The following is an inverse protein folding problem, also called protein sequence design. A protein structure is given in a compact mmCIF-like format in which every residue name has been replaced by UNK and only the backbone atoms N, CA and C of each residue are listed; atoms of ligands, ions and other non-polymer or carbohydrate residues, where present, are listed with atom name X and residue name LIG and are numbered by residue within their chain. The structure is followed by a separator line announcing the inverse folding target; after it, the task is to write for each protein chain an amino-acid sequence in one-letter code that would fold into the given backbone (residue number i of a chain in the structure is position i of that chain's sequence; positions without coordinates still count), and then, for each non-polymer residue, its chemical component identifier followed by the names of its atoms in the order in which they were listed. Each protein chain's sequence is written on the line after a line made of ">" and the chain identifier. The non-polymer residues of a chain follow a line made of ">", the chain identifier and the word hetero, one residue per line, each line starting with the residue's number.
data_IF_066047191230
#
_entry.id   IF_066047191230
#
_cell.length_a   1.000
_cell.length_b   1.000
_cell.length_c   1.000
_cell.angle_alpha   90.00
_cell.angle_beta   90.00
_cell.angle_gamma   90.00
#
_symmetry.space_group_name_H-M   'P 1'
#
loop_
_entity.id
_entity.type
_entity.pdbx_description
1 polymer ?
#
# COMPACT_ATOMS: atom_id res chain seq x y z
N UNK A 1 58.87 -14.65 37.72
CA UNK A 1 57.77 -14.88 38.87
C UNK A 1 56.69 -13.65 39.06
N UNK A 2 55.64 -14.11 38.94
CA UNK A 2 54.31 -13.92 38.85
C UNK A 2 53.78 -12.20 40.20
N UNK A 3 52.69 -12.29 39.73
CA UNK A 3 52.28 -11.25 40.58
C UNK A 3 52.42 -9.84 40.63
N UNK A 4 51.45 -9.19 40.38
CA UNK A 4 49.99 -8.37 40.53
C UNK A 4 50.12 -7.36 41.61
N UNK A 5 49.34 -6.18 41.80
CA UNK A 5 48.33 -5.96 41.67
C UNK A 5 48.26 -4.89 41.70
N UNK A 6 47.18 -3.43 41.37
CA UNK A 6 46.05 -3.54 40.77
C UNK A 6 44.96 -2.13 40.84
N UNK A 7 44.00 -1.83 39.83
CA UNK A 7 42.78 -1.19 40.27
C UNK A 7 43.35 0.17 39.80
N UNK A 8 42.14 0.90 38.86
CA UNK A 8 41.59 2.52 38.58
C UNK A 8 41.07 2.36 37.19
N UNK A 9 40.11 1.58 36.85
CA UNK A 9 38.40 2.10 37.43
C UNK A 9 38.15 2.87 35.76
N UNK A 10 36.71 3.07 35.59
CA UNK A 10 36.01 3.64 34.39
C UNK A 10 36.96 4.16 33.27
N UNK A 11 36.17 2.86 32.61
CA UNK A 11 35.50 3.47 31.00
C UNK A 11 34.17 3.77 30.75
N UNK A 12 33.56 5.30 30.62
CA UNK A 12 32.73 5.10 30.87
C UNK A 12 31.45 4.59 29.55
N UNK A 13 30.72 3.28 29.55
CA UNK A 13 29.98 2.63 28.61
C UNK A 13 28.96 3.72 27.95
N UNK A 14 29.20 4.30 27.20
CA UNK A 14 28.42 4.98 25.76
C UNK A 14 27.21 3.99 25.80
N UNK A 15 26.55 4.24 26.55
CA UNK A 15 24.69 4.40 25.79
C UNK A 15 24.63 5.35 24.98
N UNK A 16 25.02 4.68 23.49
CA UNK A 16 24.93 5.01 22.43
C UNK A 16 23.17 5.10 22.10
N UNK A 17 22.53 5.17 23.48
CA UNK A 17 20.78 4.79 22.60
C UNK A 17 20.23 5.02 21.65
N UNK A 18 19.73 3.48 21.43
CA UNK A 18 18.69 3.24 19.92
C UNK A 18 17.83 4.51 20.05
N UNK A 19 18.46 5.85 19.24
CA UNK A 19 17.83 6.50 18.40
C UNK A 19 17.07 5.65 17.45
N UNK A 20 16.10 4.98 17.57
CA UNK A 20 14.90 4.66 17.07
C UNK A 20 14.35 5.95 16.42
N UNK A 21 14.17 5.85 14.84
CA UNK A 21 13.78 7.19 14.73
C UNK A 21 12.04 7.53 15.16
N UNK A 22 11.90 8.01 15.93
CA UNK A 22 10.61 8.00 16.62
C UNK A 22 9.36 8.07 15.60
N UNK A 23 8.50 7.19 15.15
CA UNK A 23 7.86 6.87 13.96
C UNK A 23 6.61 8.56 14.07
N UNK A 24 6.99 9.07 13.24
CA UNK A 24 6.20 10.12 13.16
C UNK A 24 4.84 10.23 12.67
N UNK A 25 3.96 10.42 13.67
CA UNK A 25 2.83 10.19 14.02
C UNK A 25 2.09 11.13 12.90
N UNK A 26 1.63 10.54 11.55
CA UNK A 26 0.87 11.58 10.23
C UNK A 26 -0.24 11.52 10.89
N UNK A 27 -0.29 12.71 11.59
CA UNK A 27 -1.78 13.27 12.16
C UNK A 27 -2.94 13.22 10.53
N UNK A 28 -2.03 13.25 9.02
CA UNK A 28 -2.37 13.16 7.90
C UNK A 28 -2.33 11.65 7.07
N UNK A 29 -3.23 10.76 7.51
CA UNK A 29 -2.85 9.54 6.69
C UNK A 29 -3.85 9.70 5.59
N UNK A 30 -2.94 9.95 4.76
CA UNK A 30 -3.23 10.66 3.30
C UNK A 30 -2.79 8.98 2.46
N UNK A 31 -4.10 8.14 2.27
CA UNK A 31 -3.91 7.07 1.67
C UNK A 31 -3.99 7.36 0.05
N UNK A 32 -2.77 6.60 -0.30
CA UNK A 32 -2.48 6.60 -1.99
C UNK A 32 -3.74 6.52 -2.47
N UNK A 33 -3.39 7.14 -3.90
CA UNK A 33 -4.48 6.25 -5.03
C UNK A 33 -3.99 7.02 -6.63
N UNK A 34 -4.65 6.07 -7.45
CA UNK A 34 -3.47 5.83 -8.38
C UNK A 34 -5.35 6.08 -9.77
N UNK A 35 -5.15 7.29 -10.50
CA UNK A 35 -5.93 7.13 -11.62
C UNK A 35 -5.35 6.89 -12.77
N UNK A 36 -6.53 5.90 -13.12
CA UNK A 36 -6.72 4.97 -14.43
C UNK A 36 -7.58 5.67 -15.44
N UNK A 37 -7.17 6.06 -16.69
CA UNK A 37 -8.15 6.48 -17.20
C UNK A 37 -9.25 5.01 -18.19
N UNK A 38 -10.26 4.91 -18.19
CA UNK A 38 -11.00 4.23 -18.60
C UNK A 38 -10.78 3.71 -20.44
N UNK A 39 -9.90 4.27 -21.09
CA UNK A 39 -9.56 3.78 -22.47
C UNK A 39 -8.80 2.94 -22.19
N UNK A 40 -8.85 1.63 -22.45
CA UNK A 40 -7.63 0.77 -22.29
C UNK A 40 -7.63 -0.34 -21.32
N UNK A 41 -9.07 -0.08 -20.04
CA UNK A 41 -9.25 -1.15 -18.89
C UNK A 41 -10.90 -1.36 -19.02
N UNK A 42 -11.56 -1.02 -20.06
CA UNK A 42 -12.92 -2.07 -20.12
C UNK A 42 -13.34 -3.08 -19.20
N UNK A 43 -12.64 -3.89 -18.96
CA UNK A 43 -13.02 -4.67 -17.99
C UNK A 43 -11.95 -5.08 -16.87
N UNK A 44 -12.76 -5.06 -15.24
CA UNK A 44 -11.64 -5.01 -14.39
C UNK A 44 -10.25 -6.52 -14.53
N UNK A 45 -10.60 -7.23 -15.53
CA UNK A 45 -9.42 -8.27 -15.73
C UNK A 45 -8.23 -7.04 -16.35
N UNK A 46 -8.82 -6.37 -17.42
CA UNK A 46 -7.48 -5.11 -18.09
C UNK A 46 -7.41 -4.50 -17.47
N UNK A 47 -8.42 -4.18 -16.12
CA UNK A 47 -7.81 -3.17 -15.12
C UNK A 47 -6.74 -3.87 -14.43
N UNK A 48 -6.77 -5.30 -14.03
CA UNK A 48 -5.46 -5.91 -13.02
C UNK A 48 -4.39 -6.03 -13.58
N UNK A 49 -4.72 -6.86 -15.18
CA UNK A 49 -3.53 -6.88 -16.18
C UNK A 49 -2.34 -5.53 -16.03
N UNK A 50 -3.26 -3.78 -16.19
CA UNK A 50 -2.69 -2.91 -15.98
C UNK A 50 -1.97 -2.73 -15.36
N UNK A 51 -2.40 -2.95 -13.92
CA UNK A 51 -1.95 -2.50 -12.77
C UNK A 51 -0.60 -3.73 -12.29
N UNK A 52 -1.04 -4.53 -12.67
CA UNK A 52 0.08 -5.56 -12.50
C UNK A 52 1.77 -5.29 -13.42
N UNK A 53 1.56 -4.71 -14.65
CA UNK A 53 2.19 -4.83 -15.33
C UNK A 53 3.32 -3.00 -15.20
N UNK A 54 2.74 -2.52 -14.27
CA UNK A 54 2.73 -1.06 -13.32
C UNK A 54 3.19 -1.67 -12.00
N UNK A 55 3.83 -2.80 -12.08
CA UNK A 55 4.57 -3.33 -11.01
C UNK A 55 3.82 -3.15 -9.79
N UNK A 56 2.04 -2.95 -9.67
CA UNK A 56 1.37 -3.01 -8.33
C UNK A 56 0.93 -4.54 -8.20
N UNK A 57 0.83 -5.05 -6.90
CA UNK A 57 0.54 -6.31 -6.42
C UNK A 57 -0.75 -6.13 -5.88
N UNK A 58 -1.08 -7.55 -5.28
CA UNK A 58 -1.95 -7.66 -4.01
C UNK A 58 -3.57 -6.69 -4.62
N UNK A 59 -3.73 -7.04 -6.10
CA UNK A 59 -4.81 -6.14 -6.55
C UNK A 59 -6.66 -6.82 -6.41
N UNK A 60 -7.23 -6.11 -5.25
CA UNK A 60 -8.35 -6.44 -4.90
C UNK A 60 -9.52 -5.49 -5.85
N UNK A 61 -10.71 -5.86 -6.19
CA UNK A 61 -11.39 -5.23 -6.94
C UNK A 61 -12.94 -4.80 -6.64
N UNK A 62 -13.56 -4.04 -6.27
CA UNK A 62 -15.14 -3.87 -6.08
C UNK A 62 -16.21 -4.72 -6.93
N UNK A 63 -17.19 -5.42 -6.35
CA UNK A 63 -17.94 -6.66 -6.99
C UNK A 63 -19.17 -5.56 -7.29
N UNK A 64 -19.62 -4.00 -6.28
CA UNK A 64 -20.49 -2.93 -6.54
C UNK A 64 -20.12 -1.63 -7.21
N UNK A 65 -21.05 -1.02 -7.58
CA UNK A 65 -20.41 0.74 -7.89
C UNK A 65 -20.12 1.00 -6.61
N UNK A 66 -19.37 2.12 -6.43
CA UNK A 66 -18.86 3.22 -4.74
C UNK A 66 -21.09 3.70 -4.90
N UNK A 67 -21.15 3.89 -4.01
CA UNK A 67 -22.28 5.23 -3.82
C UNK A 67 -21.69 6.27 -2.48
N UNK A 68 -22.90 7.10 -2.56
CA UNK A 68 -22.11 8.16 -2.07
C UNK A 68 -22.58 7.61 -0.26
N UNK A 69 -23.17 6.62 -0.04
CA UNK A 69 -23.12 6.19 1.22
C UNK A 69 -22.61 4.63 1.38
N UNK A 70 -21.71 4.32 0.36
CA UNK A 70 -20.81 3.59 0.03
C UNK A 70 -19.72 3.60 -0.67
N UNK A 71 -18.68 4.63 -0.38
CA UNK A 71 -17.70 4.91 -1.51
C UNK A 71 -16.71 4.22 -1.52
N UNK A 72 -16.52 3.22 -0.46
CA UNK A 72 -15.45 1.96 -0.88
C UNK A 72 -16.57 0.37 -0.54
N UNK A 73 -17.27 0.06 -1.29
CA UNK A 73 -17.98 -1.55 -1.07
C UNK A 73 -16.94 -2.51 -0.96
N UNK A 74 -17.68 -3.60 -0.59
CA UNK A 74 -16.95 -4.88 -0.55
C UNK A 74 -16.02 -5.30 -1.60
N UNK A 75 -14.31 -5.43 -1.47
CA UNK A 75 -13.79 -6.28 -2.58
C UNK A 75 -13.59 -7.49 -2.56
N UNK A 76 -13.63 -7.63 -3.64
CA UNK A 76 -13.69 -9.50 -4.63
C UNK A 76 -12.49 -9.61 -4.89
N UNK A 77 -11.74 -10.25 -4.44
CA UNK A 77 -10.14 -10.88 -5.31
C UNK A 77 -10.54 -11.58 -6.74
N UNK A 78 -11.95 -12.60 -6.29
CA UNK A 78 -12.35 -13.17 -7.25
C UNK A 78 -12.34 -12.80 -8.74
N UNK A 79 -12.84 -11.07 -8.79
CA UNK A 79 -12.89 -10.60 -9.65
C UNK A 79 -11.94 -9.90 -10.69
N UNK A 80 -10.61 -10.23 -10.09
CA UNK A 80 -9.55 -10.15 -11.01
C UNK A 80 -9.51 -10.89 -12.02
N UNK A 81 -10.23 -12.22 -12.32
CA UNK A 81 -10.14 -12.82 -13.12
C UNK A 81 -11.31 -13.43 -14.22
N UNK A 82 -12.39 -12.11 -13.66
CA UNK A 82 -13.58 -12.06 -14.17
C UNK A 82 -13.48 -11.21 -16.15
N UNK A 83 -13.57 -11.66 -17.11
CA UNK A 83 -13.11 -10.79 -18.29
C UNK A 83 -14.11 -9.66 -18.34
N UNK A 84 -15.50 -10.70 -18.49
CA UNK A 84 -16.67 -9.84 -18.37
C UNK A 84 -17.36 -8.92 -17.37
N UNK A 85 -16.72 -8.96 -15.67
CA UNK A 85 -16.77 -7.91 -15.05
C UNK A 85 -16.42 -6.34 -15.51
N UNK A 86 -17.16 -5.43 -15.78
CA UNK A 86 -16.98 -3.96 -16.80
C UNK A 86 -16.12 -3.09 -15.06
N UNK A 87 -15.25 -2.58 -15.97
CA UNK A 87 -15.02 -0.96 -14.70
C UNK A 87 -15.92 -0.43 -14.90
N UNK A 88 -15.45 0.60 -13.35
CA UNK A 88 -16.87 1.80 -13.71
C UNK A 88 -16.36 2.86 -13.31
N UNK A 89 -16.78 4.00 -13.74
CA UNK A 89 -16.24 5.60 -13.01
C UNK A 89 -16.38 6.00 -11.92
N UNK A 90 -15.30 6.21 -11.07
CA UNK A 90 -14.99 6.54 -9.25
C UNK A 90 -14.37 5.23 -9.18
N UNK A 91 -14.23 5.16 -7.52
CA UNK A 91 -13.44 4.07 -7.25
C UNK A 91 -13.79 2.36 -7.94
N UNK A 92 -12.89 2.18 -8.03
CA UNK A 92 -12.84 0.27 -8.34
C UNK A 92 -12.18 -0.62 -7.51
N UNK A 93 -11.47 -0.38 -6.32
CA UNK A 93 -10.61 -1.34 -5.63
C UNK A 93 -9.31 -0.75 -4.81
N UNK A 94 -8.50 -1.48 -4.45
CA UNK A 94 -7.32 -1.46 -4.30
C UNK A 94 -6.24 -2.14 -4.92
N UNK A 95 -4.63 -2.07 -4.78
CA UNK A 95 -3.57 -2.10 -5.14
C UNK A 95 -2.67 -2.19 -3.95
N UNK A 96 -1.99 -3.34 -4.29
CA UNK A 96 -0.15 -3.05 -3.01
C UNK A 96 0.36 -2.27 -4.14
N UNK A 97 1.60 -1.33 -3.68
CA UNK A 97 2.70 -0.70 -4.32
C UNK A 97 3.89 -0.18 -3.30
N UNK A 98 5.10 -0.67 -3.52
CA UNK A 98 6.17 -0.74 -2.61
C UNK A 98 6.10 -0.52 -1.38
N UNK A 99 5.08 -1.87 -0.95
CA UNK A 99 4.47 -2.08 0.41
C UNK A 99 3.08 -1.67 0.58
N UNK A 100 2.86 -0.36 0.38
CA UNK A 100 1.59 0.22 0.89
C UNK A 100 0.15 0.23 0.30
N UNK A 101 -1.06 0.43 0.12
CA UNK A 101 -2.30 -0.15 -0.37
C UNK A 101 -2.23 1.46 -1.19
N UNK A 102 -2.85 1.71 -2.12
CA UNK A 102 -3.22 2.07 -3.14
C UNK A 102 -4.80 2.33 -3.62
N UNK A 103 -5.36 3.33 -3.53
CA UNK A 103 -7.03 3.10 -4.14
C UNK A 103 -6.78 3.53 -5.60
N UNK A 104 -7.46 2.37 -6.05
CA UNK A 104 -7.87 2.36 -7.69
C UNK A 104 -8.89 3.18 -7.75
N UNK A 105 -8.77 4.59 -8.76
CA UNK A 105 -9.84 5.13 -9.57
C UNK A 105 -9.75 5.22 -11.08
N UNK A 106 -11.21 5.20 -11.43
CA UNK A 106 -11.03 4.78 -13.03
C UNK A 106 -11.73 6.19 -13.35
N UNK A 107 -10.56 6.96 -14.48
CA UNK A 107 -11.55 7.88 -14.75
C UNK A 107 -12.05 7.72 -16.40
N UNK A 108 -12.77 9.04 -16.77
CA UNK A 108 -13.22 9.24 -17.97
C UNK A 108 -12.26 10.51 -18.76
N UNK A 109 -11.56 10.02 -19.62
CA UNK A 109 -10.64 10.73 -20.43
C UNK A 109 -11.72 11.91 -21.04
#
# INVERSE_FOLDING_TARGET
>A
MRFFASSAVLATATLLGLAQPAAAFSLFSSVASVQVPVSGVESQAKLAAQLQSQGYSNVELASVAPTRENPHPELNPSLVNDPASPVRTGWNGVAQKDGETVQVYVTRS
#
